data_IF_995260555586
#
_entry.id   IF_995260555586
#
_cell.length_a   1.000
_cell.length_b   1.000
_cell.length_c   1.000
_cell.angle_alpha   90.00
_cell.angle_beta   90.00
_cell.angle_gamma   90.00
#
_symmetry.space_group_name_H-M   'P 1'
#
loop_
_entity.id
_entity.type
_entity.pdbx_description
1 polymer ?
#
# COMPACT_ATOMS: atom_id res chain seq x y z
N UNK A 1 -5.54 3.90 -13.31
CA UNK A 1 -4.07 4.20 -13.97
C UNK A 1 -4.16 5.33 -14.47
N UNK A 2 -3.10 5.89 -15.46
CA UNK A 2 -3.17 7.04 -16.27
C UNK A 2 -3.77 6.92 -17.72
N UNK A 3 -3.98 5.80 -18.36
CA UNK A 3 -4.68 5.46 -19.24
C UNK A 3 -6.14 5.39 -19.43
N UNK A 4 -7.03 4.87 -18.21
CA UNK A 4 -8.31 5.11 -18.10
C UNK A 4 -8.63 6.21 -16.91
N UNK A 5 -8.11 6.18 -15.98
CA UNK A 5 -8.10 7.24 -15.29
C UNK A 5 -7.30 8.52 -14.73
N UNK A 6 -6.75 10.13 -15.70
CA UNK A 6 -5.97 10.65 -15.93
C UNK A 6 -5.95 11.51 -14.47
N UNK A 7 -6.81 11.38 -14.39
CA UNK A 7 -7.01 12.11 -12.77
C UNK A 7 -7.23 11.24 -11.19
N UNK A 8 -6.95 11.86 -9.86
CA UNK A 8 -6.99 11.23 -8.93
C UNK A 8 -8.98 11.25 -8.56
N UNK A 9 -9.07 9.74 -8.47
CA UNK A 9 -10.32 9.33 -7.84
C UNK A 9 -10.90 9.66 -6.84
N UNK A 10 -11.77 10.40 -6.42
CA UNK A 10 -12.45 10.59 -5.08
C UNK A 10 -13.25 9.37 -4.52
N UNK A 11 -13.36 9.81 -3.29
CA UNK A 11 -13.93 8.40 -2.23
C UNK A 11 -15.26 7.99 -3.27
N UNK A 12 -16.19 9.51 -3.76
CA UNK A 12 -17.66 9.34 -3.80
C UNK A 12 -17.63 8.69 -5.49
N UNK A 13 -16.81 8.86 -5.71
CA UNK A 13 -16.47 8.04 -7.29
C UNK A 13 -16.74 6.84 -7.55
N UNK A 14 -16.61 5.94 -6.07
CA UNK A 14 -15.85 4.34 -6.30
C UNK A 14 -16.87 3.78 -6.60
N UNK A 15 -18.08 4.07 -6.97
CA UNK A 15 -19.51 3.69 -6.80
C UNK A 15 -19.28 3.08 -8.26
N UNK A 16 -19.68 1.57 -8.87
CA UNK A 16 -19.50 0.73 -9.90
C UNK A 16 -18.68 0.86 -9.93
N UNK A 17 -17.50 0.55 -9.72
CA UNK A 17 -16.10 0.77 -9.98
C UNK A 17 -15.74 -1.14 -9.66
N UNK A 18 -14.74 -1.07 -10.29
CA UNK A 18 -14.24 -2.48 -9.58
C UNK A 18 -12.69 -2.25 -9.43
N UNK A 19 -12.70 -2.47 -8.07
CA UNK A 19 -11.56 -2.07 -6.73
C UNK A 19 -10.90 -3.46 -6.61
N UNK A 20 -9.60 -3.95 -7.25
CA UNK A 20 -8.52 -4.20 -6.29
C UNK A 20 -8.22 -4.34 -5.52
N UNK A 21 -8.23 -5.49 -4.48
CA UNK A 21 -7.78 -5.57 -3.07
C UNK A 21 -6.78 -6.72 -2.67
N UNK A 22 -5.88 -6.96 -1.69
CA UNK A 22 -5.21 -8.23 -1.43
C UNK A 22 -6.20 -8.80 -0.35
N UNK A 23 -6.53 -10.36 -0.30
CA UNK A 23 -7.72 -10.88 0.34
C UNK A 23 -6.78 -10.79 2.16
N UNK A 24 -7.98 -10.42 2.98
CA UNK A 24 -7.33 -10.13 4.08
C UNK A 24 -6.66 -9.29 4.70
N UNK A 25 -6.63 -8.12 3.66
CA UNK A 25 -5.83 -7.14 3.92
C UNK A 25 -6.81 -6.04 4.66
N UNK A 26 -6.67 -4.90 5.08
CA UNK A 26 -6.94 -3.99 5.78
C UNK A 26 -7.66 -2.82 4.13
N UNK A 27 -6.89 -3.05 3.14
CA UNK A 27 -7.87 -2.79 2.22
C UNK A 27 -9.16 -3.13 1.71
N UNK A 28 -8.69 -4.39 1.62
CA UNK A 28 -10.21 -5.40 1.69
C UNK A 28 -11.59 -4.93 2.71
N UNK A 29 -11.07 -4.88 3.59
CA UNK A 29 -11.77 -4.96 4.99
C UNK A 29 -13.09 -3.25 5.00
N UNK A 30 -11.72 -1.97 4.57
CA UNK A 30 -12.06 -0.91 4.21
C UNK A 30 -12.77 -0.52 3.40
N UNK A 31 -12.63 -1.24 1.72
CA UNK A 31 -13.74 -1.72 0.56
C UNK A 31 -14.79 -2.01 0.92
N UNK A 32 -15.36 -2.80 1.85
CA UNK A 32 -16.41 -3.60 2.49
C UNK A 32 -17.22 -2.44 2.52
N UNK A 33 -17.08 -1.37 3.29
CA UNK A 33 -17.66 -0.25 3.50
C UNK A 33 -17.98 0.68 2.81
N UNK A 34 -17.71 0.77 1.44
CA UNK A 34 -18.05 1.34 0.62
C UNK A 34 -19.33 1.07 -0.37
N UNK A 35 -20.60 1.83 -0.48
CA UNK A 35 -21.31 1.44 -1.17
C UNK A 35 -21.70 1.14 -2.39
N UNK A 36 -21.95 0.28 -3.55
CA UNK A 36 -21.74 0.06 -4.93
C UNK A 36 -20.40 -0.84 -5.60
N UNK A 37 -19.68 -0.39 -4.67
CA UNK A 37 -17.94 -1.12 -5.05
C UNK A 37 -17.90 -2.59 -5.77
N UNK A 38 -17.34 -2.69 -6.53
CA UNK A 38 -17.26 -4.47 -7.07
C UNK A 38 -16.20 -4.42 -6.68
N UNK A 39 -15.83 -5.44 -5.41
CA UNK A 39 -14.43 -5.73 -5.36
C UNK A 39 -13.85 -7.19 -6.11
N UNK A 40 -12.35 -7.47 -6.59
CA UNK A 40 -12.09 -7.77 -7.00
C UNK A 40 -10.73 -8.72 -5.96
N UNK A 41 -10.78 -9.64 -5.12
CA UNK A 41 -9.33 -9.97 -4.16
C UNK A 41 -8.70 -10.86 -4.98
N UNK A 42 -7.10 -10.80 -4.79
CA UNK A 42 -5.65 -11.13 -5.08
C UNK A 42 -5.65 -11.98 -4.45
N UNK A 43 -4.14 -12.50 -4.95
CA UNK A 43 -3.82 -13.22 -3.37
C UNK A 43 -2.03 -12.69 -2.94
N UNK A 44 -2.06 -11.79 -4.11
CA UNK A 44 -0.96 -10.92 -3.90
C UNK A 44 -1.13 -9.41 -4.24
N UNK A 45 -0.26 -8.40 -4.56
CA UNK A 45 -0.29 -6.89 -4.87
C UNK A 45 0.31 -6.91 -6.10
N UNK A 46 0.97 -7.78 -6.78
CA UNK A 46 1.39 -7.67 -8.00
C UNK A 46 0.83 -8.40 -9.06
N UNK A 47 -0.43 -9.47 -8.23
CA UNK A 47 -1.50 -9.56 -9.27
C UNK A 47 -2.18 -8.25 -9.29
N UNK A 48 -2.19 -7.39 -8.54
CA UNK A 48 -3.58 -6.58 -8.55
C UNK A 48 -2.59 -4.89 -9.45
N UNK A 49 -1.47 -4.85 -9.38
CA UNK A 49 -0.41 -4.19 -10.09
C UNK A 49 -0.63 -4.52 -11.69
N UNK A 50 -0.63 -5.91 -12.09
CA UNK A 50 -0.79 -6.54 -13.67
C UNK A 50 -2.54 -6.49 -13.83
N UNK A 51 -3.55 -6.69 -13.19
CA UNK A 51 -4.49 -6.24 -13.30
C UNK A 51 -5.17 -5.07 -13.70
N UNK A 52 -4.94 -3.96 -12.63
CA UNK A 52 -5.11 -2.44 -13.31
C UNK A 52 -4.24 -1.68 -14.52
N UNK A 53 -3.02 -2.42 -14.41
CA UNK A 53 -2.31 -2.23 -15.84
C UNK A 53 -2.94 -2.58 -16.94
N UNK A 54 -3.78 -3.91 -16.89
CA UNK A 54 -4.60 -4.73 -18.06
C UNK A 54 -5.70 -4.03 -18.26
N UNK A 55 -6.32 -3.19 -17.38
CA UNK A 55 -7.58 -2.42 -17.27
C UNK A 55 -8.86 -3.46 -16.91
N UNK A 56 -8.16 -4.71 -16.14
CA UNK A 56 -9.34 -5.33 -15.63
C UNK A 56 -9.79 -4.76 -14.17
N UNK A 57 -9.46 -4.03 -13.76
CA UNK A 57 -9.61 -3.27 -12.22
C UNK A 57 -9.68 -2.25 -12.96
N UNK A 58 -10.44 -1.01 -11.66
CA UNK A 58 -10.53 0.62 -12.17
C UNK A 58 -9.42 1.17 -11.40
N UNK A 59 -9.57 0.75 -10.49
CA UNK A 59 -9.01 1.01 -9.33
C UNK A 59 -8.17 0.17 -8.40
N UNK A 60 -7.75 0.78 -7.41
CA UNK A 60 -6.69 -0.55 -6.47
C UNK A 60 -6.30 -0.03 -5.12
N UNK A 61 -6.98 -0.15 -3.63
CA UNK A 61 -7.20 0.06 -2.68
C UNK A 61 -5.86 -1.22 -2.03
N UNK A 62 -4.89 -0.31 -1.69
CA UNK A 62 -4.08 -0.62 -1.50
C UNK A 62 -2.64 -0.17 -0.49
N UNK A 63 -2.13 -0.04 0.43
CA UNK A 63 -1.00 1.18 0.85
C UNK A 63 0.50 1.55 -0.02
N UNK A 64 0.10 3.05 -0.17
CA UNK A 64 0.99 4.08 -1.01
C UNK A 64 1.87 2.98 -1.42
N UNK A 65 3.04 2.85 -0.33
CA UNK A 65 4.61 2.06 -0.60
C UNK A 65 4.22 0.51 -1.16
N UNK A 66 3.26 0.30 -0.31
CA UNK A 66 2.99 -1.18 -0.90
C UNK A 66 2.84 -1.52 -2.32
N UNK A 67 2.02 -0.16 -2.84
CA UNK A 67 1.35 -0.41 -4.80
C UNK A 67 2.83 -0.03 -5.26
N UNK A 68 3.62 1.21 -4.82
CA UNK A 68 4.67 1.41 -5.72
C UNK A 68 5.64 0.46 -5.79
N UNK A 69 5.98 -0.56 -4.37
CA UNK A 69 6.86 -1.50 -4.90
C UNK A 69 6.37 -2.61 -5.43
N UNK A 70 5.14 -3.02 -5.41
CA UNK A 70 4.04 -4.09 -6.11
C UNK A 70 4.29 -3.71 -7.75
N UNK A 71 4.16 -2.39 -7.95
CA UNK A 71 4.34 -1.98 -9.52
C UNK A 71 5.88 -2.42 -9.85
N UNK A 72 6.94 -1.83 -9.57
CA UNK A 72 7.95 -2.08 -9.64
C UNK A 72 8.16 -4.00 -9.58
N UNK A 73 7.93 -4.19 -8.62
CA UNK A 73 7.93 -6.07 -9.12
C UNK A 73 7.56 -6.51 -9.95
N UNK A 74 6.55 -5.69 -10.28
CA UNK A 74 5.34 -6.34 -11.50
C UNK A 74 6.20 -5.79 -12.93
N UNK A 75 7.23 -4.97 -12.90
CA UNK A 75 8.43 -4.71 -14.21
C UNK A 75 6.81 -3.68 -14.82
N UNK A 76 6.33 -3.27 -14.13
CA UNK A 76 5.22 -1.57 -14.35
C UNK A 76 5.85 -0.15 -14.36
N UNK A 77 5.65 0.42 -14.94
CA UNK A 77 6.36 1.84 -14.52
C UNK A 77 5.10 3.06 -13.43
N UNK A 78 5.78 2.84 -12.36
CA UNK A 78 5.14 3.30 -11.15
C UNK A 78 4.57 4.66 -11.88
N UNK A 79 5.06 5.26 -12.72
CA UNK A 79 4.99 6.76 -13.18
C UNK A 79 3.12 6.81 -13.67
N UNK A 80 2.53 5.48 -14.22
CA UNK A 80 1.45 5.22 -14.78
C UNK A 80 0.00 5.06 -13.56
N UNK A 81 1.19 4.84 -12.25
CA UNK A 81 0.10 5.22 -11.26
C UNK A 81 -0.68 6.84 -11.11
N UNK A 82 -1.92 6.61 -10.26
CA UNK A 82 -2.20 8.21 -10.22
C UNK A 82 -2.78 7.85 -8.69
N UNK A 83 -2.41 8.55 -7.56
CA UNK A 83 -2.90 8.72 -7.06
C UNK A 83 -4.53 8.79 -6.50
N UNK A 84 -5.24 8.33 -6.15
CA UNK A 84 -6.67 8.49 -5.84
C UNK A 84 -6.78 9.16 -4.15
N UNK A 85 -7.92 9.25 -3.72
CA UNK A 85 -8.61 9.80 -2.63
C UNK A 85 -7.61 8.60 -1.11
N UNK A 86 -7.00 9.80 -0.15
CA UNK A 86 -6.45 8.90 0.68
C UNK A 86 -7.92 7.97 1.18
N UNK A 87 -7.74 6.90 1.61
CA UNK A 87 -9.23 6.42 2.43
C UNK A 87 -9.11 5.98 3.54
N UNK A 88 -7.85 6.18 4.05
CA UNK A 88 -7.41 6.07 5.57
C UNK A 88 -6.04 6.38 6.06
N UNK A 89 -5.93 6.37 7.35
CA UNK A 89 -4.30 6.52 7.56
C UNK A 89 -4.29 5.63 8.67
N UNK A 90 -2.83 4.35 8.49
CA UNK A 90 -2.68 3.44 9.07
C UNK A 90 -1.40 3.43 9.58
N UNK A 91 -1.32 3.24 11.13
CA UNK A 91 0.02 3.48 11.97
C UNK A 91 0.36 2.14 11.47
N UNK A 92 1.59 1.83 11.72
CA UNK A 92 2.50 0.12 11.76
C UNK A 92 3.23 0.21 13.18
N UNK A 93 2.91 -0.63 13.34
CA UNK A 93 4.02 -1.22 14.99
C UNK A 93 4.51 -2.57 14.57
N UNK A 94 6.10 -2.64 15.48
CA UNK A 94 6.69 -3.71 15.64
C UNK A 94 6.24 -4.34 16.82
N UNK A 95 5.45 -5.90 16.77
CA UNK A 95 5.12 -6.08 18.00
C UNK A 95 5.65 -7.32 17.92
N UNK A 96 5.93 -7.79 19.52
CA UNK A 96 6.83 -8.84 19.92
C UNK A 96 5.81 -9.88 20.47
N UNK A 97 6.09 -11.09 21.19
CA UNK A 97 5.16 -11.93 21.98
C UNK A 97 5.36 -11.44 23.06
N UNK A 98 4.40 -11.54 24.25
CA UNK A 98 4.36 -11.06 26.03
C UNK A 98 5.26 -11.80 26.50
N UNK A 99 5.79 -12.74 26.20
CA UNK A 99 7.70 -13.56 26.87
C UNK A 99 8.48 -12.88 26.09
N UNK A 100 8.27 -11.93 25.05
CA UNK A 100 9.69 -11.20 24.55
C UNK A 100 10.64 -10.63 25.51
N UNK A 101 11.90 -10.75 26.07
CA UNK A 101 12.20 -10.22 26.45
C UNK A 101 12.18 -8.39 26.25
N UNK A 102 11.87 -7.76 27.63
CA UNK A 102 11.60 -6.47 27.40
C UNK A 102 12.95 -5.89 27.19
N UNK A 103 14.38 -5.87 27.91
CA UNK A 103 15.69 -5.38 27.22
C UNK A 103 15.82 -5.72 25.89
N UNK A 104 15.38 -6.69 25.08
CA UNK A 104 15.48 -6.82 23.13
C UNK A 104 14.32 -5.75 23.26
N UNK A 105 13.48 -5.36 23.42
CA UNK A 105 12.45 -4.69 22.85
C UNK A 105 13.06 -3.25 23.08
N UNK A 106 14.07 -3.04 23.84
CA UNK A 106 14.38 -1.53 24.27
C UNK A 106 15.76 -1.54 23.64
N UNK A 107 16.75 -2.73 23.27
CA UNK A 107 17.90 -2.73 22.43
C UNK A 107 17.14 -2.80 20.85
N UNK A 108 15.85 -2.90 20.23
CA UNK A 108 15.43 -2.68 18.82
C UNK A 108 14.59 -1.11 18.86
N UNK A 109 14.35 -0.37 19.95
CA UNK A 109 13.93 0.61 19.91
C UNK A 109 14.84 1.66 19.56
N UNK A 110 16.12 1.27 20.38
CA UNK A 110 17.24 2.17 20.13
C UNK A 110 17.92 2.14 18.69
N UNK A 111 17.83 0.55 18.47
CA UNK A 111 18.47 0.98 17.07
C UNK A 111 18.04 0.95 15.86
N UNK A 112 16.60 1.06 15.92
CA UNK A 112 15.55 1.78 14.57
C UNK A 112 15.79 3.83 14.62
N UNK A 113 15.84 4.04 16.50
CA UNK A 113 16.13 5.63 16.31
C UNK A 113 17.68 6.18 16.27
N UNK A 114 18.84 4.98 16.17
CA UNK A 114 20.08 5.31 15.84
C UNK A 114 20.16 5.27 14.47
N UNK A 115 19.30 3.99 13.55
CA UNK A 115 18.84 4.23 12.16
C UNK A 115 18.41 5.30 11.99
N UNK A 116 17.83 6.01 12.18
CA UNK A 116 17.02 7.46 11.86
C UNK A 116 18.15 8.50 11.98
N UNK A 117 19.15 8.26 12.81
CA UNK A 117 19.74 9.75 13.08
C UNK A 117 21.08 9.63 11.87
N UNK A 118 21.30 8.02 11.99
CA UNK A 118 22.42 7.88 11.15
C UNK A 118 22.57 8.03 9.56
N UNK A 119 21.18 8.14 9.47
CA UNK A 119 20.41 8.34 7.73
C UNK A 119 20.37 6.65 7.48
N UNK A 120 20.82 5.39 8.38
CA UNK A 120 20.79 3.95 7.47
C UNK A 120 18.90 4.13 7.11
N UNK A 121 18.13 4.24 8.20
CA UNK A 121 16.71 4.43 7.44
C UNK A 121 16.24 5.30 6.62
N UNK A 122 16.98 5.83 6.15
CA UNK A 122 16.84 7.09 4.66
C UNK A 122 17.38 5.84 3.97
N UNK A 123 18.65 5.41 3.49
CA UNK A 123 18.75 4.73 2.38
C UNK A 123 17.89 3.27 2.28
N UNK A 124 17.35 2.38 3.23
CA UNK A 124 16.21 1.66 3.48
C UNK A 124 15.36 1.97 2.67
N UNK A 125 14.92 3.19 3.02
CA UNK A 125 13.59 3.98 2.28
C UNK A 125 13.49 4.01 0.48
N UNK A 126 15.11 4.46 0.47
CA UNK A 126 15.43 5.01 -1.37
C UNK A 126 15.75 3.64 -1.74
N UNK A 127 15.97 2.59 -1.12
CA UNK A 127 16.43 1.51 -1.81
C UNK A 127 14.84 0.41 -2.22
N UNK A 128 14.24 0.70 -1.23
CA UNK A 128 12.43 0.18 -1.22
C UNK A 128 11.69 1.60 -2.52
N UNK A 129 12.08 2.55 -2.40
CA UNK A 129 11.32 3.48 -3.49
C UNK A 129 9.64 4.82 -2.47
N UNK A 130 10.60 4.19 -0.67
CA UNK A 130 9.69 4.96 0.19
C UNK A 130 9.20 6.04 -0.17
N UNK A 131 7.88 6.33 -0.07
CA UNK A 131 7.22 7.75 -0.64
C UNK A 131 6.10 7.99 0.52
N UNK A 132 7.20 9.39 0.95
CA UNK A 132 6.47 10.39 2.34
C UNK A 132 5.05 10.42 1.59
N UNK A 133 4.25 9.72 2.61
CA UNK A 133 2.55 9.83 2.45
C UNK A 133 2.39 11.75 2.28
#
# INVERSE_FOLDING_TARGET
DRQHHPRPLQQDELAGLTVGVMRDSVGEQLMKSFPGVHLETAADEVINAKKLARGRINAWAVSLNTGFYAQCVAGLDERQLVRGAILSHVTLYLAASPDFPHSEMLRWQQMIETMKQDGTLLQIKQRYHYVEP
#
